data_IF_090883021286
#
_entry.id   IF_090883021286
#
_cell.length_a   1.000
_cell.length_b   1.000
_cell.length_c   1.000
_cell.angle_alpha   90.00
_cell.angle_beta   90.00
_cell.angle_gamma   90.00
#
_symmetry.space_group_name_H-M   'P 1'
#
loop_
_entity.id
_entity.type
_entity.pdbx_description
1 polymer ?
#
# COMPACT_ATOMS: atom_id res chain seq x y z
N UNK A 1 23.58 24.88 -4.98
CA UNK A 1 23.46 23.78 -4.11
C UNK A 1 22.48 24.42 -3.01
N UNK A 2 21.27 24.22 -2.93
CA UNK A 2 20.46 24.29 -2.07
C UNK A 2 20.70 23.61 -0.60
N UNK A 3 20.87 25.21 0.39
CA UNK A 3 20.98 24.83 1.95
C UNK A 3 19.59 23.78 1.86
N UNK A 4 19.87 22.11 2.78
CA UNK A 4 19.45 21.49 3.56
C UNK A 4 18.93 22.25 4.90
N UNK A 5 17.63 22.91 4.09
CA UNK A 5 16.60 23.07 5.91
C UNK A 5 15.28 22.87 6.07
N UNK A 6 15.17 22.17 7.11
CA UNK A 6 13.80 21.48 7.33
C UNK A 6 13.25 22.21 7.30
N UNK A 7 11.80 22.51 6.70
CA UNK A 7 10.86 23.58 7.15
C UNK A 7 9.66 22.64 7.43
N UNK A 8 8.67 22.80 8.71
CA UNK A 8 7.43 22.69 8.67
C UNK A 8 6.39 23.29 7.40
N UNK A 9 5.36 22.43 7.46
CA UNK A 9 4.05 23.25 6.81
C UNK A 9 3.22 23.97 7.71
N UNK A 10 2.60 24.74 7.38
CA UNK A 10 1.56 25.56 8.61
C UNK A 10 0.63 24.43 8.73
N UNK A 11 -0.72 24.83 9.76
CA UNK A 11 -1.26 23.72 10.65
C UNK A 11 -2.56 23.78 9.27
N UNK A 12 -2.97 24.84 9.11
CA UNK A 12 -3.92 25.12 7.85
C UNK A 12 -3.85 23.25 6.48
N UNK A 13 -2.41 23.41 6.11
CA UNK A 13 -1.93 22.27 5.49
C UNK A 13 -1.87 21.07 6.08
N UNK A 14 -2.50 20.60 7.16
CA UNK A 14 -2.17 20.06 8.20
C UNK A 14 -3.42 18.66 7.71
N UNK A 15 -3.16 17.07 7.83
CA UNK A 15 -4.04 16.48 7.81
C UNK A 15 -5.07 16.88 9.36
N UNK A 16 -6.60 16.18 9.15
CA UNK A 16 -7.01 16.25 10.78
C UNK A 16 -5.86 15.77 11.65
N UNK A 17 -5.97 15.82 13.09
CA UNK A 17 -5.32 15.44 13.98
C UNK A 17 -5.96 14.20 14.59
N UNK A 18 -7.22 13.92 13.51
CA UNK A 18 -8.09 12.45 14.37
C UNK A 18 -7.23 11.06 12.89
N UNK A 19 -6.86 11.67 11.88
CA UNK A 19 -5.92 10.84 11.06
C UNK A 19 -4.96 10.28 11.19
N UNK A 20 -4.39 9.57 10.90
CA UNK A 20 -2.76 8.70 11.06
C UNK A 20 -2.63 8.12 9.68
N UNK A 21 -1.43 8.42 9.32
CA UNK A 21 -0.65 7.91 8.58
C UNK A 21 0.51 6.47 8.61
N UNK A 22 -0.02 5.04 7.87
CA UNK A 22 0.62 4.04 8.18
C UNK A 22 2.12 4.47 7.34
N UNK A 23 3.18 4.85 8.20
CA UNK A 23 4.44 5.20 7.58
C UNK A 23 5.40 3.95 6.99
N UNK A 24 4.90 2.64 7.24
CA UNK A 24 5.74 1.35 6.48
C UNK A 24 5.13 1.32 4.66
N UNK A 25 4.93 2.30 4.64
CA UNK A 25 4.21 2.11 3.19
C UNK A 25 4.08 3.15 2.30
N UNK A 26 4.41 3.92 1.49
CA UNK A 26 4.75 5.20 0.52
C UNK A 26 4.83 4.56 -0.80
N UNK A 27 4.16 5.14 -1.59
CA UNK A 27 4.05 5.29 -3.20
C UNK A 27 4.02 6.60 -3.56
N UNK A 28 4.66 6.93 -4.93
CA UNK A 28 4.96 8.56 -5.21
C UNK A 28 4.66 8.07 -7.22
N UNK A 29 3.62 9.00 -7.67
CA UNK A 29 3.24 9.55 -8.42
C UNK A 29 3.34 10.89 -9.13
N UNK A 30 4.12 11.04 -9.86
CA UNK A 30 4.02 12.24 -10.08
C UNK A 30 4.83 12.98 -9.70
N UNK A 31 3.69 14.36 -9.17
CA UNK A 31 3.66 15.87 -8.06
C UNK A 31 3.05 14.61 -6.79
N UNK A 32 2.55 13.72 -6.54
CA UNK A 32 1.93 13.10 -5.27
C UNK A 32 2.21 11.92 -4.60
N UNK A 33 2.34 12.31 -3.06
CA UNK A 33 2.90 11.02 -2.18
C UNK A 33 1.32 10.72 -1.71
N UNK A 34 1.84 9.21 -1.95
CA UNK A 34 0.38 8.26 -1.32
C UNK A 34 0.75 7.08 -0.43
N UNK A 35 -0.02 7.27 1.17
CA UNK A 35 -0.43 6.57 1.64
C UNK A 35 -1.29 5.64 2.43
N UNK A 36 -1.29 4.41 3.12
CA UNK A 36 -2.06 3.94 4.11
C UNK A 36 -2.63 4.93 4.99
N UNK A 37 -3.92 5.56 5.16
CA UNK A 37 -4.37 5.93 6.23
C UNK A 37 -5.31 5.66 6.77
N UNK A 38 -5.73 6.07 8.36
CA UNK A 38 -6.54 5.58 8.94
C UNK A 38 -7.43 7.08 9.98
N UNK A 39 -8.34 6.65 10.62
CA UNK A 39 -9.06 7.75 11.65
C UNK A 39 -9.81 6.35 12.30
N UNK A 40 -9.51 6.32 13.57
CA UNK A 40 -9.96 5.43 15.27
C UNK A 40 -11.27 5.97 15.53
N UNK A 41 -11.94 5.25 15.30
CA UNK A 41 -13.38 5.21 16.32
C UNK A 41 -13.52 3.99 17.56
N UNK A 42 -14.35 4.88 18.32
CA UNK A 42 -15.09 4.26 19.83
C UNK A 42 -16.62 3.50 19.34
N UNK A 43 -16.43 2.09 19.24
CA UNK A 43 -17.90 1.54 19.03
C UNK A 43 -19.26 2.04 20.38
N UNK A 44 -20.43 1.79 20.59
CA UNK A 44 -21.25 1.82 21.36
C UNK A 44 -20.67 0.61 22.36
N UNK A 45 -20.17 -0.53 21.98
CA UNK A 45 -20.13 -1.25 22.78
C UNK A 45 -18.52 -1.06 23.37
N UNK A 46 -18.08 0.25 23.20
CA UNK A 46 -16.63 0.18 23.97
C UNK A 46 -15.58 -0.46 22.59
N UNK A 47 -15.74 -1.32 21.65
CA UNK A 47 -14.93 -1.88 21.03
C UNK A 47 -14.17 -0.35 20.00
N UNK A 48 -12.74 -0.59 19.55
CA UNK A 48 -12.36 0.13 18.59
C UNK A 48 -11.80 -0.28 17.63
N UNK A 49 -12.75 0.16 16.48
CA UNK A 49 -12.24 0.19 15.05
C UNK A 49 -11.66 0.97 14.21
N UNK A 50 -10.75 0.85 12.84
CA UNK A 50 -10.18 1.94 12.43
C UNK A 50 -10.97 1.53 10.98
N UNK A 51 -11.11 3.22 10.59
CA UNK A 51 -12.15 3.49 9.17
C UNK A 51 -10.51 3.66 8.18
N UNK A 52 -10.16 2.35 7.00
CA UNK A 52 -8.79 3.00 6.31
C UNK A 52 -9.04 3.94 5.27
N UNK A 53 -8.34 4.15 4.99
CA UNK A 53 -8.52 5.46 3.93
C UNK A 53 -7.04 5.59 2.79
N UNK A 54 -7.47 6.07 1.67
CA UNK A 54 -5.51 6.32 0.56
C UNK A 54 -5.57 7.88 1.46
N UNK A 55 -4.63 8.59 1.44
CA UNK A 55 -3.91 9.78 1.71
C UNK A 55 -3.31 10.18 0.72
N UNK A 56 -3.38 11.00 -0.05
CA UNK A 56 -2.16 12.03 -0.84
C UNK A 56 -1.92 12.99 -0.30
N UNK A 57 -0.95 13.61 -0.89
CA UNK A 57 -0.40 15.17 -0.41
C UNK A 57 0.28 15.10 -1.88
N UNK A 58 -0.33 16.40 -2.23
CA UNK A 58 0.15 17.02 -3.26
C UNK A 58 1.94 17.90 -3.18
N UNK A 59 2.89 17.43 -3.72
CA UNK A 59 3.86 18.48 -3.36
C UNK A 59 4.24 19.75 -4.04
N UNK A 60 3.16 20.32 -5.25
CA UNK A 60 3.55 21.66 -5.89
C UNK A 60 2.28 22.57 -4.71
N UNK A 61 1.58 21.82 -4.24
CA UNK A 61 0.27 23.13 -3.49
C UNK A 61 0.16 22.53 -2.06
N UNK A 62 0.96 21.78 -1.76
CA UNK A 62 1.47 21.02 0.04
C UNK A 62 0.36 21.10 0.39
N UNK A 63 -0.98 20.54 -0.45
CA UNK A 63 -1.92 19.95 0.41
C UNK A 63 -2.33 18.25 0.67
N UNK A 64 -2.78 18.05 1.66
CA UNK A 64 -3.35 16.53 1.62
C UNK A 64 -4.85 16.60 0.82
N UNK A 65 -5.44 15.69 0.77
CA UNK A 65 -6.34 14.98 0.40
C UNK A 65 -6.34 13.57 0.66
N UNK A 66 -7.93 13.04 0.85
CA UNK A 66 -8.23 11.55 1.31
C UNK A 66 -9.07 11.45 0.11
N UNK A 67 -8.65 10.11 -0.14
CA UNK A 67 -9.43 9.66 -1.07
C UNK A 67 -10.29 9.07 -1.19
N UNK A 68 -11.45 9.34 -1.25
CA UNK A 68 -12.95 8.58 -1.09
C UNK A 68 -12.65 6.66 -1.90
N UNK A 69 -12.77 5.46 -1.04
CA UNK A 69 -12.49 4.19 -1.63
C UNK A 69 -13.90 3.60 -2.40
N UNK A 70 -14.44 3.76 -3.36
CA UNK A 70 -15.20 3.08 -3.86
C UNK A 70 -16.03 2.08 -3.12
N UNK A 71 -17.12 1.46 -2.79
CA UNK A 71 -17.77 0.59 -1.95
C UNK A 71 -17.75 -0.76 -2.13
N UNK A 72 -17.63 -1.01 -3.28
CA UNK A 72 -17.17 -2.31 -4.23
C UNK A 72 -15.90 -2.51 -4.02
N UNK A 73 -14.91 -1.69 -3.84
CA UNK A 73 -13.69 -1.79 -3.61
C UNK A 73 -13.55 -2.09 -2.32
N UNK A 74 -13.51 -1.15 -1.49
CA UNK A 74 -13.64 -0.98 0.03
C UNK A 74 -14.23 -2.49 0.53
N UNK A 75 -14.93 -3.17 -0.17
CA UNK A 75 -15.46 -4.18 0.57
C UNK A 75 -14.65 -6.08 0.47
N UNK A 76 -13.65 -5.50 -0.42
CA UNK A 76 -12.98 -6.31 -0.84
C UNK A 76 -11.46 -5.85 -0.75
N UNK A 77 -10.60 -4.83 0.02
CA UNK A 77 -10.16 -4.32 0.05
C UNK A 77 -8.76 -5.12 1.26
N UNK A 78 -7.72 -5.68 1.47
CA UNK A 78 -7.10 -6.00 2.90
C UNK A 78 -6.63 -5.61 3.43
N UNK A 79 -7.88 -4.92 4.85
CA UNK A 79 -7.42 -3.82 5.67
C UNK A 79 -6.68 -4.76 6.79
N UNK A 80 -5.32 -3.96 7.46
CA UNK A 80 -5.44 -2.77 6.92
C UNK A 80 -3.85 -2.76 4.82
N UNK A 81 -4.12 -2.05 4.49
CA UNK A 81 -3.76 -2.13 3.33
C UNK A 81 -1.89 -1.80 3.07
N UNK A 82 -1.01 -1.57 2.54
CA UNK A 82 -0.31 -1.13 1.90
C UNK A 82 -0.15 -0.47 0.79
N UNK A 83 0.70 0.79 0.23
CA UNK A 83 0.44 1.01 -1.14
C UNK A 83 2.43 0.92 -2.06
N UNK A 84 2.08 0.50 -3.32
CA UNK A 84 3.23 1.34 -3.70
C UNK A 84 2.98 1.23 -5.26
N UNK A 85 3.93 1.55 -6.38
CA UNK A 85 2.69 2.37 -8.10
C UNK A 85 3.80 1.00 -8.60
N UNK A 86 2.89 0.99 -10.16
CA UNK A 86 3.29 0.45 -11.38
C UNK A 86 2.66 1.63 -11.88
N UNK A 87 4.18 1.85 -12.66
CA UNK A 87 4.02 3.28 -13.60
C UNK A 87 3.18 3.85 -13.00
N UNK A 88 2.22 4.53 -13.74
CA UNK A 88 1.01 5.67 -13.23
C UNK A 88 0.18 5.66 -12.24
N UNK A 89 -0.11 3.83 -12.22
CA UNK A 89 -1.00 3.74 -11.18
C UNK A 89 -0.46 3.36 -9.81
N UNK A 90 -1.60 3.67 -8.85
CA UNK A 90 -1.43 3.47 -7.28
C UNK A 90 -1.44 1.91 -7.29
N UNK A 91 -1.04 1.18 -6.25
CA UNK A 91 -1.11 -0.55 -6.40
C UNK A 91 -1.42 -0.29 -4.82
N UNK A 92 -2.43 -0.97 -4.12
CA UNK A 92 -2.90 -1.33 -2.72
C UNK A 92 -2.63 -3.09 -2.82
N UNK A 93 -2.23 -3.21 -1.69
CA UNK A 93 -1.74 -4.95 -1.34
C UNK A 93 -2.03 -4.70 0.16
N UNK A 94 -2.22 -6.55 0.64
CA UNK A 94 -2.18 -6.74 1.57
C UNK A 94 -2.77 -8.23 1.81
N UNK A 95 -3.31 -8.46 3.32
CA UNK A 95 -3.80 -9.67 3.16
C UNK A 95 -4.86 -10.16 4.24
N UNK A 96 -6.19 -11.04 3.99
CA UNK A 96 -6.96 -10.78 4.31
C UNK A 96 -6.51 -12.70 5.32
N UNK A 97 -7.11 -12.59 6.85
CA UNK A 97 -7.14 -14.26 7.27
C UNK A 97 -8.05 -14.62 7.14
N UNK A 98 -7.72 -15.89 6.87
CA UNK A 98 -8.66 -16.61 6.80
C UNK A 98 -8.84 -17.88 7.70
N UNK A 99 -8.95 -18.88 8.12
CA UNK A 99 -8.99 -19.52 8.70
C UNK A 99 -8.09 -20.71 9.24
N UNK A 100 -7.90 -20.92 8.36
CA UNK A 100 -6.68 -22.01 8.04
C UNK A 100 -4.86 -21.21 7.00
N UNK A 101 -5.60 -20.17 6.13
CA UNK A 101 -4.76 -19.48 5.34
C UNK A 101 -4.73 -17.68 5.73
N UNK A 102 -3.78 -17.09 4.99
CA UNK A 102 -4.38 -15.56 4.64
C UNK A 102 -3.92 -16.06 2.93
N UNK A 103 -4.82 -14.81 2.26
CA UNK A 103 -5.20 -14.82 1.13
C UNK A 103 -4.52 -13.23 0.80
N UNK A 104 -3.56 -12.73 -0.14
CA UNK A 104 -2.61 -11.78 -0.29
C UNK A 104 -3.36 -11.43 -1.97
N UNK A 105 -3.90 -10.01 -1.40
CA UNK A 105 -4.23 -9.16 -2.72
C UNK A 105 -3.44 -8.16 -3.04
N UNK A 106 -3.18 -7.52 -4.42
CA UNK A 106 -2.82 -7.01 -5.35
C UNK A 106 -4.00 -6.41 -6.19
N UNK A 107 -3.96 -4.96 -5.91
CA UNK A 107 -5.42 -4.34 -6.47
C UNK A 107 -4.09 -3.07 -7.49
N UNK A 108 -4.67 -2.87 -8.65
CA UNK A 108 -3.99 -1.59 -9.25
C UNK A 108 -5.54 -0.91 -9.51
N UNK A 109 -5.21 0.75 -9.01
CA UNK A 109 -5.69 1.56 -9.45
C UNK A 109 -5.30 2.98 -10.18
N UNK A 110 -6.13 3.44 -10.97
CA UNK A 110 -5.93 4.70 -11.50
C UNK A 110 -6.46 6.10 -10.99
N UNK A 111 -5.67 6.93 -11.09
CA UNK A 111 -6.79 8.11 -10.00
C UNK A 111 -6.11 9.02 -10.67
N UNK A 112 -7.13 9.96 -11.25
CA UNK A 112 -7.01 11.28 -12.05
C UNK A 112 -7.81 11.65 -10.91
N UNK A 113 -7.01 13.56 -11.08
CA UNK A 113 -7.75 14.65 -10.17
C UNK A 113 -7.99 14.01 -7.95
N UNK A 114 -7.02 13.28 -8.38
CA UNK A 114 -7.55 13.01 -7.49
C UNK A 114 -8.58 11.89 -6.40
N UNK A 115 -9.21 11.35 -7.96
CA UNK A 115 -10.16 10.30 -7.77
C UNK A 115 -10.17 9.31 -8.31
N UNK A 116 -10.36 7.53 -7.71
CA UNK A 116 -10.13 6.70 -8.04
C UNK A 116 -10.99 6.31 -9.19
N UNK A 117 -10.71 5.89 -10.54
CA UNK A 117 -11.63 5.77 -11.62
C UNK A 117 -11.46 4.55 -11.98
N UNK A 118 -10.45 4.03 -11.70
CA UNK A 118 -10.61 2.24 -12.33
C UNK A 118 -9.63 1.82 -10.94
N UNK A 119 -10.11 0.46 -10.90
CA UNK A 119 -9.70 -0.22 -10.20
C UNK A 119 -9.87 -2.00 -10.71
N UNK A 120 -8.27 -2.74 -10.64
CA UNK A 120 -8.40 -3.98 -10.99
C UNK A 120 -7.37 -4.83 -10.05
N UNK A 121 -7.94 -5.91 -9.88
CA UNK A 121 -7.39 -7.05 -9.36
C UNK A 121 -6.36 -7.93 -10.27
N UNK A 122 -4.97 -7.15 -9.55
CA UNK A 122 -3.57 -7.91 -10.68
C UNK A 122 -3.59 -9.61 -10.04
N UNK A 123 -3.44 -9.88 -8.22
CA UNK A 123 -3.21 -11.16 -8.35
C UNK A 123 -4.43 -10.96 -7.32
N UNK A 124 -4.34 -12.98 -6.75
CA UNK A 124 -5.22 -12.81 -5.15
C UNK A 124 -4.22 -14.63 -5.54
N UNK A 125 -3.48 -14.93 -4.12
CA UNK A 125 -2.99 -16.14 -3.76
C UNK A 125 -3.53 -16.00 -2.59
N UNK A 126 -3.32 -17.46 -1.95
CA UNK A 126 -3.32 -17.85 -0.71
C UNK A 126 -1.95 -18.05 -0.45
N UNK A 127 -2.01 -17.88 0.82
CA UNK A 127 -0.38 -17.68 1.39
C UNK A 127 -0.50 -18.26 2.83
N UNK A 128 0.24 -19.12 3.52
CA UNK A 128 0.29 -19.70 4.59
C UNK A 128 0.43 -18.86 5.82
N UNK A 129 1.14 -17.47 5.36
CA UNK A 129 1.06 -16.65 6.12
C UNK A 129 1.21 -15.19 5.45
N UNK A 130 0.94 -14.26 6.49
CA UNK A 130 0.77 -12.80 5.91
C UNK A 130 2.50 -12.73 4.72
N UNK A 131 2.18 -12.18 3.89
CA UNK A 131 3.40 -11.49 2.71
C UNK A 131 3.35 -9.77 2.88
N UNK A 132 4.10 -9.75 2.20
CA UNK A 132 4.27 -8.37 1.92
C UNK A 132 4.88 -7.72 0.79
N UNK A 133 4.15 -6.70 -0.06
CA UNK A 133 4.41 -6.55 -1.01
C UNK A 133 6.12 -5.39 -1.00
N UNK A 134 6.92 -5.61 -1.84
CA UNK A 134 7.78 -4.87 -1.89
C UNK A 134 7.94 -3.83 -3.15
N UNK A 135 7.44 -4.41 -4.32
CA UNK A 135 7.40 -3.69 -5.66
C UNK A 135 7.29 -4.80 -6.53
N UNK A 136 7.79 -4.02 -7.95
CA UNK A 136 7.49 -5.28 -9.02
C UNK A 136 8.61 -4.87 -9.93
N UNK A 137 9.17 -6.08 -10.15
CA UNK A 137 10.34 -6.53 -11.02
C UNK A 137 9.64 -6.35 -12.48
N UNK A 138 10.82 -6.02 -13.84
CA UNK A 138 10.29 -5.13 -14.97
C UNK A 138 9.21 -5.82 -15.94
N UNK A 139 8.83 -7.43 -15.72
CA UNK A 139 7.44 -7.42 -16.13
C UNK A 139 5.62 -7.67 -15.14
N UNK A 140 6.36 -6.51 -14.56
CA UNK A 140 5.11 -6.77 -13.14
C UNK A 140 5.00 -7.38 -12.42
N UNK A 141 6.10 -8.63 -12.12
CA UNK A 141 6.19 -9.85 -11.64
C UNK A 141 6.46 -9.17 -9.74
N UNK A 142 5.43 -9.52 -8.81
CA UNK A 142 5.47 -9.28 -7.75
C UNK A 142 7.15 -9.31 -6.89
N UNK A 143 7.51 -8.61 -5.96
CA UNK A 143 8.74 -8.91 -5.07
C UNK A 143 8.16 -8.76 -3.69
N UNK A 144 8.14 -9.90 -3.18
CA UNK A 144 7.19 -9.94 -2.34
C UNK A 144 7.74 -10.79 -1.21
N UNK A 145 8.23 -10.23 0.42
CA UNK A 145 9.00 -10.25 1.75
C UNK A 145 8.05 -11.48 1.99
N UNK A 146 8.63 -12.33 2.73
CA UNK A 146 8.05 -13.50 3.22
C UNK A 146 8.46 -13.56 4.59
N UNK A 147 8.17 -13.81 5.64
CA UNK A 147 8.81 -13.40 6.81
C UNK A 147 9.01 -14.98 7.13
N UNK A 148 10.24 -15.52 8.29
CA UNK A 148 10.45 -16.08 8.35
C UNK A 148 9.41 -17.31 9.73
N UNK A 149 9.42 -18.04 9.86
CA UNK A 149 8.43 -18.64 10.94
C UNK A 149 8.87 -18.41 12.27
N UNK A 150 10.04 -17.98 13.01
CA UNK A 150 10.53 -17.19 13.53
C UNK A 150 10.18 -16.19 13.79
N UNK A 151 9.95 -15.19 12.85
CA UNK A 151 9.26 -13.55 12.74
C UNK A 151 10.63 -12.68 12.75
N UNK A 152 12.04 -13.14 12.74
CA UNK A 152 13.31 -12.26 13.59
C UNK A 152 13.49 -12.26 11.59
N UNK A 153 13.64 -13.03 10.89
CA UNK A 153 14.04 -12.96 9.30
C UNK A 153 13.50 -12.56 8.07
N UNK A 154 13.39 -12.31 7.15
CA UNK A 154 12.55 -12.12 5.48
C UNK A 154 13.73 -12.96 4.73
N UNK A 155 12.44 -13.34 3.83
CA UNK A 155 12.90 -13.89 2.27
C UNK A 155 12.38 -13.07 1.46
N UNK A 156 13.27 -12.11 0.31
CA UNK A 156 12.74 -12.09 -1.08
C UNK A 156 12.44 -12.83 -1.83
N UNK A 157 11.22 -13.10 -2.06
CA UNK A 157 10.46 -13.76 -3.36
C UNK A 157 10.14 -13.37 -4.79
N UNK A 158 10.66 -13.39 -6.09
CA UNK A 158 9.81 -13.10 -7.28
C UNK A 158 8.99 -14.12 -7.33
N UNK A 159 7.31 -13.30 -7.91
CA UNK A 159 6.54 -13.97 -8.24
C UNK A 159 6.27 -13.90 -9.37
N UNK A 160 6.56 -14.92 -10.39
CA UNK A 160 6.14 -14.76 -11.99
C UNK A 160 4.86 -15.30 -12.64
N UNK A 161 4.11 -13.82 -12.71
CA UNK A 161 2.75 -14.07 -13.09
C UNK A 161 2.70 -15.12 -14.08
N UNK A 162 3.71 -15.19 -15.06
CA UNK A 162 3.67 -16.00 -15.99
C UNK A 162 3.19 -17.93 -15.92
N UNK A 163 4.22 -18.11 -14.94
CA UNK A 163 4.11 -19.55 -14.41
C UNK A 163 3.24 -19.37 -13.31
N UNK A 164 2.96 -18.81 -12.37
CA UNK A 164 1.79 -18.43 -11.37
C UNK A 164 3.13 -19.40 -9.34
N UNK A 165 4.37 -18.91 -10.15
CA UNK A 165 5.21 -19.54 -9.10
C UNK A 165 6.46 -18.36 -8.65
N UNK A 166 6.74 -19.10 -7.77
CA UNK A 166 8.23 -18.40 -6.65
C UNK A 166 9.11 -18.68 -7.02
N UNK A 167 10.29 -17.71 -7.14
CA UNK A 167 11.39 -17.95 -7.41
C UNK A 167 12.05 -17.18 -6.27
N UNK A 168 13.18 -17.97 -6.14
CA UNK A 168 13.96 -16.63 -4.73
C UNK A 168 14.42 -15.59 -5.48
N UNK A 169 14.66 -14.63 -5.09
CA UNK A 169 15.29 -13.06 -5.97
C UNK A 169 17.01 -13.71 -5.07
N UNK A 170 17.73 -13.45 -6.42
CA UNK A 170 19.10 -13.31 -6.21
C UNK A 170 19.47 -11.55 -6.09
N UNK A 171 19.96 -11.00 -4.88
CA UNK A 171 19.86 -9.69 -5.13
C UNK A 171 21.24 -9.04 -6.21
N UNK A 172 21.29 -9.75 -6.72
CA UNK A 172 22.05 -8.89 -7.95
C UNK A 172 21.88 -8.81 -9.40
N UNK A 173 20.64 -9.06 -9.46
CA UNK A 173 19.99 -8.86 -10.69
C UNK A 173 18.90 -7.27 -10.71
N UNK A 174 19.02 -6.63 -9.37
CA UNK A 174 17.64 -5.74 -8.92
C UNK A 174 18.38 -4.39 -9.48
N UNK A 175 19.86 -3.70 -9.28
CA UNK A 175 20.62 -2.90 -9.79
C UNK A 175 20.78 -2.62 -10.98
N UNK A 176 20.43 -3.07 -12.62
CA UNK A 176 20.80 -3.20 -13.75
C UNK A 176 19.70 -2.29 -14.75
#
# INVERSE_FOLDING_TARGET
MGRGVWRSLENEFLLPHTFRIKKASQANIGCHIYWCGYEKFVGNDASSYKSYVIVSFDMLSYRFKILNIPDHLHRQLPLPFYVTSIGDNLVVSGNIQGDEHCVFFIWVLSIHGGTITSFTNLLTIPSPIAVKLIGFHNNIDPIIEVPSQEGFSASLLLYRMSTGAFKASVLREMLS
#
